data_IF_571180619874
#
_entry.id   IF_571180619874
#
_cell.length_a   1.000
_cell.length_b   1.000
_cell.length_c   1.000
_cell.angle_alpha   90.00
_cell.angle_beta   90.00
_cell.angle_gamma   90.00
#
_symmetry.space_group_name_H-M   'P 1'
#
loop_
_entity.id
_entity.type
_entity.pdbx_description
1 polymer ?
#
# COMPACT_ATOMS: atom_id res chain seq x y z
N UNK A 1 -36.56 -28.44 0.09
CA UNK A 1 -36.50 -28.43 -1.33
C UNK A 1 -36.44 -27.12 -2.07
N UNK A 2 -35.59 -26.29 -2.00
CA UNK A 2 -33.92 -26.17 -1.81
C UNK A 2 -33.49 -25.04 -1.55
N UNK A 3 -32.62 -25.18 -1.06
CA UNK A 3 -31.28 -24.64 -1.28
C UNK A 3 -30.69 -24.57 -2.22
N UNK A 4 -29.61 -23.33 -3.09
CA UNK A 4 -28.54 -23.68 -3.90
C UNK A 4 -27.32 -22.78 -3.29
N UNK A 5 -26.74 -23.04 -2.82
CA UNK A 5 -25.55 -22.63 -2.68
C UNK A 5 -24.68 -21.80 -3.95
N UNK A 6 -24.53 -20.43 -3.65
CA UNK A 6 -23.90 -20.13 -4.61
C UNK A 6 -22.67 -19.95 -4.15
N UNK A 7 -21.92 -20.82 -4.71
CA UNK A 7 -20.03 -20.60 -4.25
C UNK A 7 -19.99 -20.38 -5.39
N UNK A 8 -18.87 -18.98 -5.48
CA UNK A 8 -18.11 -18.74 -6.73
C UNK A 8 -17.07 -19.26 -6.79
N UNK A 9 -16.46 -19.59 -8.22
CA UNK A 9 -15.40 -20.23 -8.23
C UNK A 9 -14.47 -19.03 -8.08
N UNK A 10 -13.34 -19.65 -7.09
CA UNK A 10 -12.61 -19.07 -7.16
C UNK A 10 -11.34 -19.35 -7.71
N UNK A 11 -10.27 -18.96 -8.57
CA UNK A 11 -9.46 -19.57 -8.79
C UNK A 11 -8.35 -20.21 -8.48
N UNK A 12 -7.93 -21.34 -9.05
CA UNK A 12 -6.73 -22.19 -8.19
C UNK A 12 -5.44 -21.58 -8.66
N UNK A 13 -4.43 -21.44 -7.76
CA UNK A 13 -2.96 -21.08 -7.48
C UNK A 13 -2.28 -20.64 -8.92
N UNK A 14 -2.87 -20.99 -9.93
CA UNK A 14 -1.98 -20.59 -11.34
C UNK A 14 -2.66 -20.31 -12.54
N UNK A 15 -3.91 -19.84 -12.28
CA UNK A 15 -4.69 -19.13 -13.07
C UNK A 15 -4.53 -17.64 -13.76
N UNK A 16 -4.15 -17.45 -15.04
CA UNK A 16 -3.91 -16.26 -15.55
C UNK A 16 -5.51 -15.61 -15.70
N UNK A 17 -6.37 -14.80 -15.26
CA UNK A 17 -7.59 -14.46 -15.34
C UNK A 17 -7.94 -13.66 -16.64
N UNK A 18 -8.38 -13.91 -18.11
CA UNK A 18 -8.92 -12.78 -18.84
C UNK A 18 -9.92 -12.63 -18.89
N UNK A 19 -10.50 -11.56 -19.17
CA UNK A 19 -11.86 -11.28 -19.57
C UNK A 19 -13.29 -12.57 -20.45
N UNK A 20 -14.82 -12.68 -20.13
CA UNK A 20 -15.27 -12.98 -20.72
C UNK A 20 -15.40 -11.84 -21.57
N UNK A 21 -15.89 -12.78 -23.28
CA UNK A 21 -16.19 -11.83 -24.12
C UNK A 21 -16.78 -10.73 -24.38
N UNK A 22 -16.54 -9.50 -24.61
CA UNK A 22 -16.71 -8.37 -25.87
C UNK A 22 -15.59 -7.40 -25.59
N UNK A 23 -14.28 -7.38 -25.95
CA UNK A 23 -14.07 -6.27 -26.24
C UNK A 23 -12.80 -6.31 -27.46
N UNK A 24 -12.69 -6.06 -28.45
CA UNK A 24 -11.16 -6.58 -29.61
C UNK A 24 -10.07 -6.10 -28.86
N UNK A 25 -9.58 -5.32 -28.11
CA UNK A 25 -8.61 -5.05 -27.45
C UNK A 25 -7.92 -6.07 -25.85
N UNK A 26 -6.79 -6.67 -25.93
CA UNK A 26 -6.14 -7.01 -24.36
C UNK A 26 -6.82 -5.53 -23.34
N UNK A 27 -7.16 -6.36 -22.44
CA UNK A 27 -7.40 -5.40 -21.36
C UNK A 27 -5.85 -5.13 -21.04
N UNK A 28 -5.71 -3.99 -20.71
CA UNK A 28 -4.11 -2.98 -20.50
C UNK A 28 -3.58 -3.86 -19.32
N UNK A 29 -4.31 -4.41 -17.85
CA UNK A 29 -4.19 -5.02 -16.82
C UNK A 29 -3.80 -6.30 -17.07
N UNK A 30 -3.56 -6.79 -16.42
CA UNK A 30 -3.00 -8.51 -16.07
C UNK A 30 -3.03 -8.71 -14.79
N UNK A 31 -3.91 -9.74 -13.76
CA UNK A 31 -3.75 -10.18 -13.06
C UNK A 31 -3.47 -11.77 -12.70
N UNK A 32 -1.91 -12.39 -12.10
CA UNK A 32 -1.81 -13.10 -12.47
C UNK A 32 -1.64 -13.76 -10.99
N UNK A 33 -2.43 -14.44 -10.63
CA UNK A 33 -2.25 -15.03 -9.17
C UNK A 33 -1.31 -16.37 -8.84
N UNK A 34 -0.28 -16.51 -7.97
CA UNK A 34 0.87 -17.57 -7.73
C UNK A 34 0.03 -18.01 -6.11
N UNK A 35 0.87 -19.27 -5.94
CA UNK A 35 0.43 -19.90 -4.11
C UNK A 35 0.90 -18.48 -3.36
N UNK A 36 1.82 -17.73 -3.41
CA UNK A 36 2.36 -16.82 -1.92
C UNK A 36 1.87 -15.42 -2.68
N UNK A 37 0.81 -14.68 -3.58
CA UNK A 37 0.83 -13.62 -4.13
C UNK A 37 -0.04 -13.36 -5.08
N UNK A 38 0.13 -11.99 -5.74
CA UNK A 38 -0.61 -11.78 -7.44
C UNK A 38 0.46 -11.18 -8.02
N UNK A 39 0.94 -11.04 -8.91
CA UNK A 39 1.59 -9.90 -10.19
C UNK A 39 0.60 -9.16 -11.07
N UNK A 40 1.08 -7.78 -11.05
CA UNK A 40 0.19 -7.04 -12.01
C UNK A 40 1.29 -6.73 -13.11
N UNK A 41 0.72 -6.62 -14.27
CA UNK A 41 0.89 -6.58 -15.26
C UNK A 41 -0.25 -4.84 -15.99
N UNK A 42 0.78 -3.78 -16.57
CA UNK A 42 0.18 -3.09 -17.46
C UNK A 42 0.68 -3.03 -19.10
N UNK A 43 0.16 -3.44 -20.09
CA UNK A 43 0.40 -3.64 -21.51
C UNK A 43 1.58 -4.65 -21.71
N UNK A 44 1.59 -5.92 -20.54
CA UNK A 44 2.48 -6.86 -20.53
C UNK A 44 4.44 -6.62 -19.72
N UNK A 45 3.95 -5.54 -19.16
CA UNK A 45 5.43 -4.94 -18.26
C UNK A 45 4.69 -5.10 -16.63
N UNK A 46 5.42 -5.84 -16.02
CA UNK A 46 5.45 -6.21 -14.75
C UNK A 46 5.87 -5.11 -13.89
N UNK A 47 4.14 -4.63 -13.37
CA UNK A 47 4.98 -3.25 -12.58
C UNK A 47 4.47 -3.31 -11.26
N UNK A 48 4.09 -4.69 -10.10
CA UNK A 48 3.99 -4.81 -9.13
C UNK A 48 3.66 -5.89 -8.64
N UNK A 49 4.28 -6.70 -7.63
CA UNK A 49 4.14 -7.41 -7.04
C UNK A 49 3.34 -8.03 -5.66
N UNK A 50 2.34 -8.09 -5.37
CA UNK A 50 1.63 -8.41 -4.09
C UNK A 50 2.36 -9.97 -3.30
N UNK A 51 2.49 -9.97 -2.43
CA UNK A 51 3.04 -11.01 -1.59
C UNK A 51 1.92 -11.00 -0.30
N UNK A 52 1.05 -11.82 -0.14
CA UNK A 52 0.05 -12.04 0.62
C UNK A 52 0.97 -13.57 2.10
N UNK A 53 2.01 -14.22 1.82
CA UNK A 53 2.74 -14.78 2.16
C UNK A 53 4.60 -14.85 1.88
N UNK A 54 5.19 -14.53 2.98
CA UNK A 54 6.19 -14.75 2.68
C UNK A 54 7.12 -15.60 4.33
N UNK A 55 8.89 -15.82 3.54
CA UNK A 55 9.00 -16.74 5.22
C UNK A 55 9.71 -15.46 5.98
N UNK A 56 9.81 -14.25 5.35
CA UNK A 56 10.72 -13.46 6.70
C UNK A 56 9.90 -12.24 6.83
N UNK A 57 8.50 -12.16 5.98
CA UNK A 57 7.85 -10.92 6.22
C UNK A 57 6.45 -11.14 6.28
N UNK A 58 6.07 -11.77 7.92
CA UNK A 58 4.89 -11.96 8.57
C UNK A 58 3.61 -11.03 8.41
N UNK A 59 3.60 -9.99 7.27
CA UNK A 59 2.40 -8.89 6.81
C UNK A 59 2.29 -9.24 6.03
N UNK A 60 1.46 -8.65 4.72
CA UNK A 60 1.04 -8.68 3.10
C UNK A 60 1.75 -7.57 2.75
N UNK A 61 2.49 -7.41 1.50
CA UNK A 61 3.58 -6.61 0.60
C UNK A 61 3.46 -6.18 -0.27
N UNK A 62 3.73 -4.91 -1.16
CA UNK A 62 3.54 -4.76 -2.26
C UNK A 62 5.46 -4.41 -2.11
N UNK A 63 5.67 -5.30 -3.72
CA UNK A 63 7.27 -5.05 -3.40
C UNK A 63 7.25 -4.84 -5.40
N UNK A 64 8.34 -4.17 -5.94
CA UNK A 64 8.78 -4.34 -7.09
C UNK A 64 7.41 -3.35 -8.03
N UNK A 65 7.13 -2.11 -7.10
CA UNK A 65 6.95 -1.60 -8.12
C UNK A 65 7.46 -0.60 -8.56
N UNK A 66 7.22 -0.52 -9.73
CA UNK A 66 7.59 0.42 -11.20
C UNK A 66 6.65 1.63 -12.25
N UNK A 67 6.90 2.63 -12.49
CA UNK A 67 6.74 3.10 -13.60
C UNK A 67 6.21 2.09 -15.25
N UNK A 68 4.99 2.58 -15.60
CA UNK A 68 4.36 1.89 -16.69
C UNK A 68 5.59 1.50 -17.68
N UNK A 69 6.67 2.57 -17.36
CA UNK A 69 7.82 2.00 -18.23
C UNK A 69 8.49 1.09 -17.85
N UNK A 70 8.85 0.61 -16.64
CA UNK A 70 9.15 -0.54 -16.20
C UNK A 70 10.68 0.25 -14.95
N UNK A 71 10.59 1.73 -14.56
CA UNK A 71 11.57 2.09 -13.72
C UNK A 71 10.71 1.74 -11.79
N UNK A 72 12.17 1.69 -12.06
CA UNK A 72 12.04 1.29 -10.65
C UNK A 72 11.57 2.20 -9.09
N UNK A 73 10.55 1.93 -8.62
CA UNK A 73 9.56 3.30 -7.96
C UNK A 73 9.91 2.88 -6.45
N UNK A 74 9.85 1.55 -5.99
CA UNK A 74 9.99 1.34 -4.41
C UNK A 74 11.53 0.70 -4.14
N UNK A 75 12.01 0.40 -3.69
CA UNK A 75 13.13 -0.04 -3.30
C UNK A 75 12.77 -1.78 -3.54
N UNK A 76 14.11 -2.52 -4.40
CA UNK A 76 14.14 -3.56 -4.80
C UNK A 76 13.94 -4.68 -3.11
N UNK A 77 13.42 -5.61 -3.62
CA UNK A 77 12.89 -6.93 -2.75
C UNK A 77 13.60 -8.27 -3.21
N UNK A 78 14.20 -8.50 -2.19
CA UNK A 78 15.10 -8.61 -1.55
C UNK A 78 16.45 -6.92 -1.59
N UNK A 79 16.95 -6.57 -1.09
CA UNK A 79 17.32 -5.02 -1.52
C UNK A 79 18.44 -5.87 -2.47
N UNK A 80 19.14 -5.37 -3.62
CA UNK A 80 20.75 -5.48 -3.89
C UNK A 80 21.71 -5.08 -3.02
N UNK A 81 23.00 -5.56 -2.33
CA UNK A 81 23.85 -5.24 -2.64
C UNK A 81 24.69 -4.41 -3.08
N UNK A 82 25.44 -3.64 -2.63
CA UNK A 82 26.31 -2.66 -3.59
C UNK A 82 25.44 -1.86 -4.34
N UNK A 83 24.12 -1.69 -4.63
CA UNK A 83 23.09 -0.63 -5.52
C UNK A 83 22.06 0.02 -4.44
N UNK A 84 20.89 -1.06 -3.65
CA UNK A 84 20.23 -1.33 -2.56
C UNK A 84 20.65 -0.55 -0.95
N UNK A 85 20.30 -0.06 -0.21
CA UNK A 85 20.54 0.18 1.63
C UNK A 85 20.37 -1.46 1.92
N UNK A 86 20.69 -2.15 2.28
CA UNK A 86 20.67 -3.19 3.18
C UNK A 86 19.97 -3.46 4.58
N UNK A 87 19.77 -1.90 5.21
CA UNK A 87 19.14 -1.67 6.58
C UNK A 87 16.98 -2.42 6.23
N UNK A 88 17.18 -2.97 7.38
CA UNK A 88 16.27 -3.48 7.38
C UNK A 88 15.09 -4.44 6.14
N UNK A 89 15.81 -5.23 5.94
CA UNK A 89 15.13 -5.56 5.00
C UNK A 89 13.99 -6.12 4.63
N UNK A 90 13.21 -6.80 5.35
CA UNK A 90 12.27 -7.49 5.64
C UNK A 90 11.18 -6.37 6.47
N UNK A 91 11.49 -5.14 6.78
CA UNK A 91 10.61 -4.46 7.67
C UNK A 91 9.76 -3.38 6.63
N UNK A 92 11.10 -2.93 5.75
CA UNK A 92 10.60 -2.35 4.50
C UNK A 92 10.48 -2.50 2.88
N UNK A 93 9.90 -3.78 2.54
CA UNK A 93 9.66 -4.54 1.62
C UNK A 93 9.37 -3.80 0.32
N UNK A 94 8.53 -2.55 0.15
CA UNK A 94 8.26 -1.92 -0.85
C UNK A 94 6.65 -0.79 0.02
N UNK A 95 6.22 -0.80 -0.21
CA UNK A 95 4.60 -0.90 0.52
C UNK A 95 3.94 -2.07 1.47
N UNK A 96 3.55 -1.33 2.52
CA UNK A 96 3.02 -2.03 3.33
C UNK A 96 1.83 -1.64 4.11
N UNK A 97 0.81 -2.12 4.55
CA UNK A 97 0.24 -1.94 5.99
C UNK A 97 1.04 -2.24 7.15
N UNK A 98 1.33 -2.18 8.54
CA UNK A 98 2.30 -2.42 9.25
C UNK A 98 2.23 -1.36 10.46
N UNK A 99 1.48 -2.58 11.80
CA UNK A 99 1.39 -1.66 12.61
C UNK A 99 2.54 -2.26 14.01
N UNK A 100 3.04 -1.63 14.53
CA UNK A 100 3.99 -1.62 15.72
C UNK A 100 3.32 -1.89 17.09
N UNK A 101 2.14 -1.53 17.58
CA UNK A 101 1.15 -1.37 18.22
C UNK A 101 -0.01 -1.76 18.27
N UNK A 102 -0.62 -3.60 18.14
CA UNK A 102 -1.65 -3.84 17.52
C UNK A 102 -2.68 -4.59 18.93
N UNK A 103 -2.76 -4.17 19.61
CA UNK A 103 -3.41 -4.85 20.99
C UNK A 103 -2.13 -5.51 21.81
N UNK A 104 -1.05 -4.27 21.88
CA UNK A 104 0.43 -4.49 22.16
C UNK A 104 1.11 -5.70 21.28
N UNK A 105 0.85 -6.19 20.20
CA UNK A 105 1.67 -7.18 19.55
C UNK A 105 1.91 -5.93 18.12
N UNK A 106 3.29 -6.53 18.08
CA UNK A 106 3.90 -6.09 16.56
C UNK A 106 4.05 -6.50 15.59
N UNK A 107 3.49 -5.74 14.95
CA UNK A 107 3.78 -6.52 13.25
C UNK A 107 4.58 -6.20 12.18
N UNK A 108 5.37 -4.68 12.72
CA UNK A 108 6.25 -4.06 12.03
C UNK A 108 7.24 -4.93 12.00
N UNK A 109 7.77 -5.14 12.80
CA UNK A 109 8.99 -5.83 12.69
C UNK A 109 9.49 -7.28 12.70
N UNK A 110 8.25 -7.79 12.03
CA UNK A 110 8.39 -9.44 11.85
C UNK A 110 8.58 -10.33 12.91
N UNK A 111 8.42 -9.69 13.84
CA UNK A 111 8.67 -10.60 15.39
C UNK A 111 7.77 -11.30 15.90
N UNK A 112 6.61 -10.91 16.39
CA UNK A 112 5.50 -11.28 17.14
C UNK A 112 4.20 -11.07 16.77
N UNK A 113 3.38 -10.44 15.73
CA UNK A 113 2.53 -11.28 14.76
C UNK A 113 2.55 -11.56 13.79
N UNK A 114 1.70 -12.41 13.14
CA UNK A 114 1.84 -12.35 11.91
C UNK A 114 -0.01 -12.35 11.28
N UNK A 115 0.45 -12.07 9.93
CA UNK A 115 -1.01 -11.44 9.48
C UNK A 115 -0.88 -12.76 8.35
N UNK A 116 -2.16 -13.80 8.65
CA UNK A 116 -2.24 -14.98 7.57
C UNK A 116 -3.67 -14.73 6.77
N UNK A 117 -3.30 -15.09 5.82
CA UNK A 117 -4.33 -14.92 4.21
C UNK A 117 -5.23 -16.11 4.11
N UNK A 118 -6.47 -15.83 4.61
CA UNK A 118 -7.72 -16.47 4.47
C UNK A 118 -7.81 -16.47 3.31
N UNK A 119 -8.00 -15.32 1.96
CA UNK A 119 -8.26 -16.20 0.54
C UNK A 119 -8.29 -14.65 0.15
N UNK A 120 -8.66 -14.64 -1.50
CA UNK A 120 -9.55 -14.19 -2.35
C UNK A 120 -10.88 -14.13 -2.46
N UNK A 121 -11.60 -12.81 -2.36
CA UNK A 121 -12.86 -12.90 -2.54
C UNK A 121 -13.68 -12.67 -3.29
N UNK A 122 -12.94 -11.37 -4.24
CA UNK A 122 -13.49 -10.60 -5.28
C UNK A 122 -11.95 -10.56 -6.21
N UNK A 123 -11.95 -10.95 -7.76
CA UNK A 123 -11.59 -10.65 -8.48
C UNK A 123 -12.24 -9.95 -9.93
N UNK A 124 -12.10 -9.02 -10.28
CA UNK A 124 -12.16 -8.50 -11.63
C UNK A 124 -11.60 -7.85 -12.03
N UNK A 125 -11.14 -8.01 -13.68
CA UNK A 125 -10.42 -7.14 -14.89
C UNK A 125 -11.47 -6.36 -16.21
N UNK A 126 -11.32 -5.46 -16.05
CA UNK A 126 -12.27 -4.84 -17.30
C UNK A 126 -11.17 -3.53 -17.98
N UNK A 127 -11.64 -3.12 -18.89
CA UNK A 127 -10.90 -2.08 -19.99
C UNK A 127 -10.00 -0.96 -19.39
N UNK A 128 -10.83 -0.87 -18.46
CA UNK A 128 -9.62 0.57 -17.65
C UNK A 128 -9.30 -0.40 -16.25
N UNK A 129 -10.22 -0.97 -15.87
CA UNK A 129 -9.08 -1.14 -14.06
C UNK A 129 -9.44 -2.55 -14.16
N UNK A 130 -8.09 -3.41 -12.79
CA UNK A 130 -8.75 -3.92 -12.24
C UNK A 130 -8.53 -4.48 -10.87
N UNK A 131 -8.71 -5.43 -10.23
CA UNK A 131 -8.42 -5.44 -8.67
C UNK A 131 -8.91 -6.67 -8.34
N UNK A 132 -8.95 -6.97 -6.83
CA UNK A 132 -8.98 -7.79 -6.17
C UNK A 132 -9.26 -7.40 -4.42
N UNK A 133 -10.08 -8.52 -3.38
CA UNK A 133 -9.87 -8.68 -2.39
C UNK A 133 -9.26 -9.76 -1.58
N UNK A 134 -8.87 -9.50 -0.45
CA UNK A 134 -8.49 -10.37 0.65
C UNK A 134 -8.72 -10.46 1.65
N UNK A 135 -9.23 -11.48 2.61
CA UNK A 135 -9.41 -11.41 3.57
C UNK A 135 -8.22 -12.12 4.46
N UNK A 136 -8.08 -11.53 5.74
CA UNK A 136 -6.59 -11.60 6.34
C UNK A 136 -6.96 -11.75 7.92
N UNK A 137 -5.87 -12.49 8.44
CA UNK A 137 -6.29 -12.60 10.09
C UNK A 137 -4.90 -11.93 10.75
N UNK A 138 -5.05 -11.04 11.42
CA UNK A 138 -3.87 -10.56 12.19
C UNK A 138 -3.61 -11.77 13.32
N UNK A 139 -3.02 -12.61 13.18
CA UNK A 139 -2.86 -13.43 15.00
C UNK A 139 -1.32 -12.76 15.99
N UNK A 140 -1.83 -13.15 17.28
CA UNK A 140 -0.58 -13.23 18.27
C UNK A 140 0.50 -14.10 17.71
N UNK A 141 1.52 -14.25 19.01
CA UNK A 141 2.02 -14.72 19.34
C UNK A 141 2.07 -16.42 19.54
N UNK A 142 0.61 -16.55 20.03
CA UNK A 142 0.19 -17.62 20.23
C UNK A 142 -0.70 -18.79 19.12
N UNK A 143 -0.79 -17.67 18.06
CA UNK A 143 -1.65 -17.74 17.24
C UNK A 143 -3.26 -17.65 17.54
N UNK A 144 -3.66 -16.83 18.68
CA UNK A 144 -5.10 -16.28 18.82
C UNK A 144 -5.51 -15.03 17.67
N UNK A 145 -6.45 -14.99 17.25
CA UNK A 145 -6.90 -13.84 16.02
C UNK A 145 -7.68 -12.59 16.98
N UNK A 146 -6.70 -11.63 16.85
CA UNK A 146 -7.20 -9.96 17.57
C UNK A 146 -8.38 -9.67 16.45
N UNK A 147 -7.77 -9.77 15.27
CA UNK A 147 -8.96 -9.11 13.86
C UNK A 147 -8.90 -9.51 13.22
N UNK A 148 -10.10 -9.56 12.02
CA UNK A 148 -9.79 -9.54 10.70
C UNK A 148 -9.68 -8.39 9.71
N UNK A 149 -9.10 -8.52 8.82
CA UNK A 149 -8.81 -7.60 7.96
C UNK A 149 -9.47 -8.01 6.38
N UNK A 150 -10.34 -6.77 6.33
CA UNK A 150 -10.43 -7.33 4.49
C UNK A 150 -9.99 -6.19 3.65
N UNK A 151 -8.90 -6.32 2.73
CA UNK A 151 -8.66 -5.34 1.95
C UNK A 151 -9.34 -5.23 0.46
N UNK A 152 -9.57 -4.75 -0.17
CA UNK A 152 -9.91 -4.13 -1.85
C UNK A 152 -8.76 -3.48 -2.39
N UNK A 153 -8.33 -3.99 -3.63
CA UNK A 153 -7.27 -3.48 -4.31
C UNK A 153 -7.89 -3.15 -5.42
N UNK A 154 -7.48 -1.73 -6.12
CA UNK A 154 -8.14 -1.69 -7.50
C UNK A 154 -6.52 -0.85 -8.17
N UNK A 155 -6.52 -1.07 -9.57
CA UNK A 155 -5.54 -0.56 -10.20
C UNK A 155 -6.20 0.03 -11.26
N UNK A 156 -5.67 1.28 -11.62
CA UNK A 156 -6.43 2.20 -12.67
C UNK A 156 -5.28 3.17 -13.59
N UNK A 157 -4.89 2.60 -14.76
CA UNK A 157 -3.83 3.58 -15.59
C UNK A 157 -4.82 5.05 -16.12
N UNK A 158 -3.98 5.66 -15.52
CA UNK A 158 -3.93 7.17 -16.51
C UNK A 158 -3.21 8.21 -16.95
N UNK A 159 -3.28 8.90 -17.23
CA UNK A 159 -2.21 10.04 -17.89
C UNK A 159 -0.74 10.23 -16.91
N UNK A 160 -0.61 10.35 -16.12
CA UNK A 160 0.64 10.57 -15.14
C UNK A 160 1.25 9.00 -15.47
N UNK A 161 0.69 7.61 -14.89
CA UNK A 161 1.10 6.49 -14.91
C UNK A 161 -0.06 5.75 -14.50
N UNK A 162 0.10 5.35 -13.37
CA UNK A 162 -1.63 4.38 -12.57
C UNK A 162 -1.63 4.38 -11.09
N UNK A 163 -3.12 4.32 -10.93
CA UNK A 163 -3.18 4.77 -9.78
C UNK A 163 -3.73 3.17 -8.97
N UNK A 164 -2.96 2.69 -7.66
CA UNK A 164 -3.39 1.90 -6.83
C UNK A 164 -4.79 2.41 -5.85
N UNK A 165 -5.14 2.48 -5.34
CA UNK A 165 -6.19 2.14 -4.73
C UNK A 165 -6.61 0.49 -3.65
N UNK A 166 -6.18 1.38 -2.31
CA UNK A 166 -6.27 0.50 -1.01
C UNK A 166 -7.13 0.72 -0.13
N UNK A 167 -8.50 0.00 -0.25
CA UNK A 167 -9.36 0.78 0.79
C UNK A 167 -9.55 -1.24 1.91
N UNK A 168 -9.54 -0.83 3.24
CA UNK A 168 -9.24 -2.24 4.29
C UNK A 168 -10.06 -1.53 5.26
N UNK A 169 -10.38 -2.60 5.70
CA UNK A 169 -11.23 -2.60 6.70
C UNK A 169 -10.36 -3.85 7.86
N UNK A 170 -10.83 -3.15 9.22
CA UNK A 170 -10.59 -4.24 10.58
C UNK A 170 -11.74 -4.05 11.43
N UNK A 171 -12.09 -5.09 11.79
CA UNK A 171 -13.14 -5.74 12.24
C UNK A 171 -12.91 -6.85 13.37
N UNK A 172 -13.62 -7.09 14.55
CA UNK A 172 -13.40 -8.18 15.05
C UNK A 172 -14.87 -8.33 16.11
N UNK A 173 -14.97 -9.43 16.68
CA UNK A 173 -16.77 -9.90 17.71
C UNK A 173 -15.65 -9.83 18.81
N UNK A 174 -14.27 -9.41 19.14
CA UNK A 174 -13.79 -8.71 20.76
C UNK A 174 -13.44 -7.17 20.08
N UNK A 175 -13.49 -6.27 21.47
CA UNK A 175 -12.62 -5.66 21.49
C UNK A 175 -11.15 -5.54 21.43
N UNK A 176 -10.77 -4.78 20.64
CA UNK A 176 -9.16 -4.45 19.72
C UNK A 176 -8.78 -2.94 19.92
N UNK A 177 -7.82 -2.62 19.89
CA UNK A 177 -7.21 -1.39 19.69
C UNK A 177 -6.02 -1.25 18.89
N UNK A 178 -5.64 0.08 18.67
CA UNK A 178 -4.20 0.31 17.65
C UNK A 178 -3.56 1.17 18.71
N UNK A 179 -2.37 1.19 19.48
CA UNK A 179 -1.32 1.79 20.08
C UNK A 179 -1.15 3.17 19.10
N UNK A 180 -0.46 3.81 20.02
CA UNK A 180 0.79 5.42 19.44
C UNK A 180 2.30 4.91 18.86
N UNK A 181 2.63 4.65 17.84
CA UNK A 181 4.10 5.08 17.06
C UNK A 181 4.02 5.19 16.03
N UNK A 182 5.60 5.98 15.90
CA UNK A 182 5.66 6.11 14.63
C UNK A 182 5.53 5.33 13.64
N UNK A 183 6.05 4.58 13.60
CA UNK A 183 6.07 2.95 12.26
C UNK A 183 4.25 2.08 13.22
N UNK A 184 3.44 2.64 12.41
CA UNK A 184 1.93 2.32 12.19
C UNK A 184 1.08 2.83 11.22
N UNK A 185 0.91 2.20 10.64
CA UNK A 185 0.26 2.82 8.99
C UNK A 185 0.66 2.29 7.58
N UNK A 186 0.29 3.04 6.66
CA UNK A 186 0.45 2.74 5.03
C UNK A 186 1.95 3.57 5.19
N UNK A 187 3.51 2.16 5.36
CA UNK A 187 4.67 2.04 4.67
C UNK A 187 5.09 2.13 3.65
N UNK A 188 6.17 3.08 2.91
CA UNK A 188 6.52 2.93 1.48
C UNK A 188 8.00 3.24 1.74
N UNK A 189 8.79 2.23 1.36
CA UNK A 189 10.02 2.64 0.89
C UNK A 189 10.68 2.90 -0.74
N UNK A 190 11.24 3.89 -1.08
CA UNK A 190 11.78 4.38 -2.63
C UNK A 190 12.44 4.13 -2.75
N UNK A 191 12.97 3.55 -4.27
CA UNK A 191 14.08 3.16 -4.84
C UNK A 191 15.11 3.83 -4.21
N UNK A 192 16.59 4.06 -4.42
CA UNK A 192 17.67 4.36 -3.96
C UNK A 192 18.07 5.81 -4.64
N UNK A 193 17.76 5.44 -6.44
CA UNK A 193 18.03 7.18 -6.73
C UNK A 193 16.54 8.02 -6.40
N UNK A 194 15.67 7.88 -5.65
CA UNK A 194 15.06 8.40 -5.58
C UNK A 194 14.52 8.74 -4.05
N UNK A 195 15.62 8.25 -3.37
CA UNK A 195 16.18 8.61 -1.52
C UNK A 195 16.45 10.62 -1.53
N UNK A 196 16.13 11.14 -0.57
CA UNK A 196 16.28 12.45 -0.41
C UNK A 196 17.83 12.40 -0.12
N UNK A 197 18.66 11.91 0.78
CA UNK A 197 19.84 12.02 1.34
C UNK A 197 20.80 11.45 0.07
N UNK A 198 20.96 10.34 -0.70
CA UNK A 198 21.56 9.44 -1.50
C UNK A 198 21.52 10.30 -2.87
N UNK A 199 20.05 10.31 -3.34
CA UNK A 199 19.52 10.25 -4.40
C UNK A 199 19.10 11.98 -5.47
N UNK A 200 18.51 12.05 -5.82
CA UNK A 200 17.75 12.72 -6.26
C UNK A 200 15.96 13.48 -5.79
N UNK A 201 16.28 12.47 -4.89
CA UNK A 201 14.81 12.65 -4.25
C UNK A 201 14.18 14.06 -3.55
N UNK A 202 12.87 14.15 -3.40
CA UNK A 202 12.23 15.02 -2.56
C UNK A 202 11.23 14.42 -2.09
N UNK A 203 10.56 15.16 -0.92
CA UNK A 203 9.03 14.36 -0.39
C UNK A 203 8.50 15.89 -0.07
N UNK A 204 7.01 15.97 -1.01
CA UNK A 204 6.26 17.22 -0.98
C UNK A 204 5.06 16.91 0.12
N UNK A 205 4.57 17.58 0.85
CA UNK A 205 3.17 17.42 1.42
C UNK A 205 2.18 18.54 0.80
N UNK A 206 1.07 18.06 0.84
CA UNK A 206 0.11 19.00 0.47
C UNK A 206 -0.13 20.36 1.11
N UNK A 207 0.17 20.76 2.50
CA UNK A 207 0.44 21.69 3.32
C UNK A 207 2.26 22.85 2.58
N UNK A 208 2.77 21.85 1.60
CA UNK A 208 3.61 22.86 1.59
C UNK A 208 5.32 22.91 1.94
N UNK A 209 5.20 21.22 2.86
CA UNK A 209 6.09 21.08 3.42
C UNK A 209 7.17 19.92 2.30
N UNK A 210 8.15 20.15 2.69
CA UNK A 210 9.60 19.54 2.09
C UNK A 210 10.14 18.53 2.55
N UNK A 211 10.78 17.69 2.54
CA UNK A 211 11.33 16.54 3.30
C UNK A 211 11.14 16.47 4.87
N UNK A 212 11.71 15.82 5.29
CA UNK A 212 11.75 15.33 6.73
C UNK A 212 11.60 16.22 7.13
N UNK A 213 11.90 17.36 7.67
CA UNK A 213 12.12 18.52 8.35
C UNK A 213 10.83 19.41 7.85
N UNK A 214 10.31 19.66 6.51
CA UNK A 214 8.91 20.32 6.31
C UNK A 214 7.85 18.95 6.87
N UNK A 215 8.10 17.99 6.82
CA UNK A 215 6.84 17.06 6.82
C UNK A 215 6.51 15.35 7.97
N UNK A 216 7.99 15.63 8.53
CA UNK A 216 8.02 14.72 10.14
C UNK A 216 6.72 14.94 11.05
N UNK A 217 6.01 14.57 11.73
CA UNK A 217 5.14 14.14 12.81
C UNK A 217 3.70 15.60 11.95
N UNK A 218 3.65 15.56 10.87
CA UNK A 218 2.43 16.91 10.36
C UNK A 218 1.35 16.61 9.90
N UNK A 219 0.22 16.39 9.46
CA UNK A 219 -0.72 16.13 8.90
C UNK A 219 -1.20 17.04 7.85
N UNK A 220 -1.02 15.87 7.11
CA UNK A 220 -1.29 16.35 5.34
C UNK A 220 -2.37 15.69 4.70
N UNK A 221 -2.88 15.81 3.49
CA UNK A 221 -4.08 15.08 3.29
C UNK A 221 -3.45 13.90 1.94
N UNK A 222 -2.27 14.88 1.24
CA UNK A 222 -1.03 13.59 0.49
C UNK A 222 0.49 14.32 0.22
N UNK A 223 1.00 13.09 0.49
CA UNK A 223 2.70 13.18 0.07
C UNK A 223 3.35 12.50 -1.46
N UNK A 224 3.93 13.25 -1.38
CA UNK A 224 4.58 13.36 -2.82
C UNK A 224 6.19 13.00 -2.57
N UNK A 225 7.31 11.70 -3.18
CA UNK A 225 8.26 11.10 -3.01
C UNK A 225 8.68 10.78 -4.51
N UNK A 226 9.32 12.33 -4.83
CA UNK A 226 9.88 12.10 -5.97
C UNK A 226 11.07 12.47 -6.51
N UNK A 227 11.99 12.30 -7.99
CA UNK A 227 12.79 12.36 -8.19
C UNK A 227 13.36 12.34 -9.50
N UNK A 228 14.72 13.20 -9.75
CA UNK A 228 14.68 13.10 -11.29
C UNK A 228 15.98 11.58 -11.80
N UNK A 229 15.66 10.77 -11.99
CA UNK A 229 15.98 9.46 -12.60
C UNK A 229 16.40 9.19 -14.19
N UNK A 230 17.33 8.84 -14.57
CA UNK A 230 17.94 9.01 -16.03
C UNK A 230 16.82 9.98 -17.36
N UNK A 231 16.83 11.25 -16.54
CA UNK A 231 16.44 12.56 -17.33
C UNK A 231 14.41 11.99 -17.24
N UNK A 232 13.64 11.55 -16.27
CA UNK A 232 12.70 11.36 -15.90
C UNK A 232 12.45 11.73 -14.29
N UNK A 233 11.31 12.41 -14.47
CA UNK A 233 10.72 13.13 -12.80
C UNK A 233 9.83 12.02 -12.69
N UNK A 234 10.09 11.16 -11.57
CA UNK A 234 8.93 9.98 -11.15
C UNK A 234 9.17 9.91 -9.80
N UNK A 235 7.89 8.91 -9.29
CA UNK A 235 7.94 8.96 -7.60
C UNK A 235 6.39 7.71 -7.49
N UNK A 236 6.81 8.64 -6.48
CA UNK A 236 5.20 7.46 -5.48
C UNK A 236 4.52 8.82 -4.60
N UNK A 237 3.34 8.85 -5.16
CA UNK A 237 2.23 9.96 -4.10
C UNK A 237 1.16 9.22 -3.15
N UNK A 238 1.14 9.39 -1.84
CA UNK A 238 0.60 8.60 -0.96
C UNK A 238 -0.39 9.41 -0.63
N UNK A 239 -1.50 9.23 -0.19
CA UNK A 239 -3.24 10.15 -0.60
C UNK A 239 -3.93 9.39 0.07
N UNK A 240 -4.26 10.34 1.25
CA UNK A 240 -5.50 9.70 2.32
C UNK A 240 -6.86 9.79 1.44
N UNK A 241 -7.46 8.78 2.22
CA UNK A 241 -8.78 9.11 1.56
C UNK A 241 -10.23 9.68 2.33
N UNK A 242 -11.31 9.61 1.78
CA UNK A 242 -12.60 9.64 2.91
C UNK A 242 -12.74 9.40 3.77
N UNK A 243 -12.73 9.77 4.99
CA UNK A 243 -13.59 9.10 5.86
C UNK A 243 -12.13 8.20 6.83
N UNK A 244 -10.95 8.67 6.51
CA UNK A 244 -9.80 8.29 7.20
C UNK A 244 -9.94 9.43 8.13
N UNK A 245 -9.28 9.23 9.70
CA UNK A 245 -8.57 10.00 10.70
C UNK A 245 -7.89 11.07 10.17
N UNK A 246 -7.21 12.20 10.85
CA UNK A 246 -5.87 12.92 9.92
C UNK A 246 -5.13 11.75 10.20
N UNK A 247 -3.93 12.18 8.73
CA UNK A 247 -3.06 11.49 8.80
C UNK A 247 -1.85 12.29 8.98
N UNK A 248 -0.71 11.81 9.73
CA UNK A 248 0.54 12.35 9.77
C UNK A 248 1.59 11.55 9.36
N UNK A 249 2.62 11.99 9.06
CA UNK A 249 3.76 11.70 8.47
C UNK A 249 4.83 10.80 8.83
N UNK A 250 5.08 10.21 9.44
CA UNK A 250 6.75 9.24 9.47
C UNK A 250 7.54 9.12 8.71
N UNK A 251 7.94 10.22 8.26
CA UNK A 251 9.19 10.85 6.60
C UNK A 251 10.39 11.02 6.89
N UNK A 252 11.34 10.04 6.75
CA UNK A 252 12.59 10.15 6.73
C UNK A 252 13.41 10.30 5.39
N UNK A 253 14.47 11.30 5.27
CA UNK A 253 15.51 11.47 4.18
C UNK A 253 16.07 10.13 3.85
N UNK A 254 16.19 8.97 4.16
CA UNK A 254 16.80 8.29 4.16
C UNK A 254 16.21 7.44 2.96
N UNK A 255 14.76 7.40 3.09
CA UNK A 255 13.49 6.79 2.14
C UNK A 255 12.59 6.15 2.68
N UNK A 256 12.35 6.54 3.75
CA UNK A 256 10.94 6.10 4.22
C UNK A 256 10.06 6.61 4.78
N UNK A 257 8.79 6.66 4.15
CA UNK A 257 7.61 7.70 4.56
C UNK A 257 6.44 6.46 5.11
N UNK A 258 5.70 6.96 6.67
CA UNK A 258 4.89 6.07 6.55
C UNK A 258 3.47 7.30 6.87
N UNK A 259 2.11 7.09 5.97
CA UNK A 259 1.05 7.69 6.53
C UNK A 259 0.09 7.26 7.45
N UNK A 260 0.35 7.56 8.68
CA UNK A 260 -0.08 7.12 10.23
C UNK A 260 -1.53 7.51 10.20
N UNK A 261 -2.60 6.93 10.43
CA UNK A 261 -3.64 7.19 10.87
C UNK A 261 -4.30 7.34 12.20
N UNK A 262 -3.04 7.61 13.43
CA UNK A 262 -2.88 7.32 14.90
C UNK A 262 -2.46 8.42 15.26
N UNK A 263 -2.92 8.71 16.05
CA UNK A 263 -2.25 10.63 16.98
C UNK A 263 -0.61 10.18 16.95
N UNK A 264 0.29 10.77 17.05
CA UNK A 264 1.89 11.37 16.10
C UNK A 264 2.29 10.97 17.95
N UNK A 265 3.58 10.31 17.53
CA UNK A 265 4.16 10.18 18.42
C UNK A 265 5.03 10.90 19.01
N UNK A 266 4.38 11.64 20.10
CA UNK A 266 5.19 12.69 21.22
C UNK A 266 4.95 12.22 22.39
N UNK A 267 5.43 12.53 23.29
CA UNK A 267 5.09 12.39 25.01
C UNK A 267 3.67 11.97 25.55
N UNK A 268 2.93 13.47 25.44
CA UNK A 268 1.60 13.28 25.66
C UNK A 268 0.53 12.21 25.15
N UNK A 269 0.60 11.50 23.77
CA UNK A 269 -0.15 10.73 23.15
C UNK A 269 0.25 9.15 23.61
N UNK A 270 1.04 9.15 23.89
CA UNK A 270 2.35 7.67 23.56
C UNK A 270 1.18 6.88 24.81
N UNK A 271 0.12 7.20 25.81
CA UNK A 271 -0.65 6.48 26.59
C UNK A 271 -2.21 6.52 26.10
N UNK A 272 -2.41 7.06 24.69
CA UNK A 272 -3.84 6.81 24.12
C UNK A 272 -3.96 5.77 23.29
N UNK A 273 -5.29 5.28 23.04
CA UNK A 273 -5.40 4.02 22.01
C UNK A 273 -6.67 4.19 20.98
N UNK A 274 -6.60 4.22 20.05
CA UNK A 274 -7.66 4.06 19.31
C UNK A 274 -8.66 2.88 19.32
N UNK A 275 -9.33 2.81 20.10
CA UNK A 275 -10.24 1.37 20.04
C UNK A 275 -11.12 1.18 19.20
N UNK A 276 -11.27 -0.03 18.60
CA UNK A 276 -12.25 -0.30 17.96
C UNK A 276 -13.41 -1.76 18.91
N UNK A 277 -15.03 -0.92 19.02
CA UNK A 277 -15.68 -1.87 19.69
C UNK A 277 -15.63 -3.19 19.11
N UNK A 278 -16.39 -3.73 20.12
CA UNK A 278 -17.02 -5.45 19.60
C UNK A 278 -18.32 -4.95 18.25
N UNK A 279 -17.87 -5.49 17.54
CA UNK A 279 -18.98 -5.12 16.09
C UNK A 279 -18.98 -3.89 15.17
N UNK A 280 -18.21 -3.14 16.16
CA UNK A 280 -17.50 -2.01 14.78
C UNK A 280 -16.20 -2.09 13.82
N UNK A 281 -15.73 -1.46 13.29
CA UNK A 281 -15.03 -1.31 12.32
C UNK A 281 -14.20 -0.10 12.04
N UNK A 282 -12.71 0.09 11.85
CA UNK A 282 -11.73 0.96 11.14
C UNK A 282 -11.56 0.65 9.75
N UNK A 283 -12.35 1.35 8.70
CA UNK A 283 -11.89 1.51 7.80
C UNK A 283 -10.51 2.90 7.46
N UNK A 284 -10.07 2.10 6.49
CA UNK A 284 -9.00 3.35 6.05
C UNK A 284 -8.93 3.11 4.27
N UNK A 285 -8.34 4.24 3.76
CA UNK A 285 -8.12 4.60 2.33
C UNK A 285 -7.17 5.10 2.23
N UNK A 286 -6.61 4.35 0.95
CA UNK A 286 -5.40 4.95 0.53
C UNK A 286 -5.15 5.52 -1.23
N UNK A 287 -4.98 6.38 -1.03
CA UNK A 287 -4.50 6.19 -2.82
C UNK A 287 -2.87 6.70 -2.96
N UNK A 288 -2.59 5.18 -4.45
CA UNK A 288 -1.08 5.33 -4.38
C UNK A 288 -0.66 5.54 -5.85
N UNK A 289 -0.53 6.79 -6.39
CA UNK A 289 -0.27 7.31 -7.93
C UNK A 289 1.01 7.09 -7.74
N UNK A 290 1.61 6.37 -8.93
CA UNK A 290 2.73 6.17 -9.18
C UNK A 290 2.90 6.81 -10.39
N UNK A 291 3.69 7.80 -10.68
CA UNK A 291 4.00 8.63 -11.88
C UNK A 291 5.44 8.73 -12.48
N UNK A 292 5.19 9.50 -14.12
CA UNK A 292 6.41 9.10 -14.90
C UNK A 292 6.34 10.42 -15.78
N UNK A 293 7.17 11.61 -15.74
CA UNK A 293 6.88 12.66 -16.35
C UNK A 293 8.33 13.08 -17.61
N UNK A 294 8.34 13.84 -18.00
CA UNK A 294 10.11 14.33 -18.75
C UNK A 294 10.37 15.30 -18.15
N UNK A 295 9.74 16.23 -17.06
CA UNK A 295 10.12 17.20 -15.99
C UNK A 295 9.53 17.55 -15.05
N UNK A 296 9.61 18.09 -13.74
CA UNK A 296 8.93 18.26 -12.76
C UNK A 296 7.82 19.09 -12.75
N UNK A 297 7.65 20.02 -13.96
CA UNK A 297 6.03 21.23 -13.91
C UNK A 297 4.90 20.05 -14.89
N UNK A 298 5.29 18.55 -15.10
CA UNK A 298 4.18 18.03 -16.00
C UNK A 298 3.88 17.47 -14.87
N UNK A 299 4.70 16.54 -13.53
CA UNK A 299 3.30 16.23 -12.20
C UNK A 299 2.67 17.90 -11.63
N UNK A 300 0.83 17.37 -11.46
CA UNK A 300 0.63 18.51 -10.13
C UNK A 300 -0.28 17.59 -9.13
N UNK A 301 0.54 16.86 -8.30
CA UNK A 301 -0.05 16.25 -7.03
C UNK A 301 -0.97 16.63 -6.76
N UNK A 302 -1.71 17.77 -6.35
CA UNK A 302 -3.11 18.21 -6.25
C UNK A 302 -3.88 17.84 -7.01
N UNK A 303 -3.86 17.40 -8.78
CA UNK A 303 -4.46 16.74 -9.83
C UNK A 303 -4.71 15.52 -9.74
N UNK A 304 -3.50 14.82 -9.21
CA UNK A 304 -3.37 13.61 -8.80
C UNK A 304 -4.17 13.46 -7.64
N UNK A 305 -4.52 13.94 -7.10
CA UNK A 305 -5.43 13.70 -5.32
C UNK A 305 -6.90 14.04 -5.69
N UNK A 306 -7.06 15.02 -6.68
CA UNK A 306 -8.70 14.76 -7.12
C UNK A 306 -8.67 13.92 -8.21
N UNK A 307 -7.85 13.22 -9.01
CA UNK A 307 -8.06 12.04 -9.59
C UNK A 307 -8.51 10.69 -8.50
N UNK A 308 -8.06 10.53 -7.61
CA UNK A 308 -8.19 9.72 -6.81
C UNK A 308 -9.41 9.85 -6.20
N UNK A 309 -9.85 10.86 -5.07
CA UNK A 309 -11.00 11.11 -4.80
C UNK A 309 -12.71 11.07 -5.73
N UNK A 310 -12.08 11.62 -7.20
CA UNK A 310 -13.31 11.37 -7.98
C UNK A 310 -13.50 9.39 -8.41
N UNK A 311 -12.51 9.13 -8.08
CA UNK A 311 -12.57 7.74 -8.31
C UNK A 311 -13.24 6.79 -7.11
N UNK A 312 -13.12 7.06 -6.11
CA UNK A 312 -13.74 6.76 -4.89
C UNK A 312 -15.11 7.18 -4.72
N UNK A 313 -15.75 8.24 -5.44
CA UNK A 313 -16.69 8.53 -5.55
C UNK A 313 -17.48 7.36 -6.82
N UNK A 314 -16.73 6.37 -7.53
CA UNK A 314 -17.56 5.69 -8.48
C UNK A 314 -17.99 4.29 -8.13
#
# INVERSE_FOLDING_TARGET
VSSVDAAANLPSNDQVIRTSAESTRPAALELNFLSDGVDVHLNGQAIARFYHQHPQVHRPFWAHIKTPSGRQVTRRYPPIEGLDSTDHPHMHPGLSLGYAVLNDINFWHNREGRVAHKGYDDVYVNADNAGFSVSQSYLDGEGAEICEEVTHYSFQPNVDGYLLMWDTRYASEDEFYFGVKEEMGLALRVATPLVVKSGSGRILASHGGINESGTWGKVADWWDYAGMVDRHFMGIQLMSGPGNPDIWSHSRDYGVLVANPFPVDIKPNRDHQTIIKRGSSLRLRFGIQIHEHGQVEDFQPERAYQRYLNAMLR
#
